data_IF_290583496947
#
_entry.id   IF_290583496947
#
_cell.length_a   1.000
_cell.length_b   1.000
_cell.length_c   1.000
_cell.angle_alpha   90.00
_cell.angle_beta   90.00
_cell.angle_gamma   90.00
#
_symmetry.space_group_name_H-M   'P 1'
#
loop_
_entity.id
_entity.type
_entity.pdbx_description
1 polymer ?
#
# COMPACT_ATOMS: atom_id res chain seq x y z
N UNK A 1 -11.57 -9.71 -19.71
CA UNK A 1 -10.59 -10.07 -18.89
C UNK A 1 -10.34 -8.90 -17.82
N UNK A 2 -9.70 -9.57 -17.03
CA UNK A 2 -9.62 -8.25 -15.64
C UNK A 2 -7.82 -7.57 -15.87
N UNK A 3 -8.52 -6.48 -16.09
CA UNK A 3 -7.43 -5.39 -16.21
C UNK A 3 -6.15 -5.21 -15.00
N UNK A 4 -5.31 -5.19 -15.08
CA UNK A 4 -4.45 -5.10 -13.74
C UNK A 4 -3.90 -3.73 -14.27
N UNK A 5 -4.21 -3.39 -15.20
CA UNK A 5 -3.31 -2.20 -15.68
C UNK A 5 -3.44 -0.98 -14.78
N UNK A 6 -2.11 -0.36 -14.68
CA UNK A 6 -1.89 1.06 -13.80
C UNK A 6 -2.80 1.61 -14.19
N UNK A 7 -3.58 2.60 -12.90
CA UNK A 7 -4.88 3.30 -13.27
C UNK A 7 -4.47 4.84 -13.26
N UNK A 8 -4.43 5.63 -13.37
CA UNK A 8 -4.22 6.75 -12.70
C UNK A 8 -5.19 7.42 -11.93
N UNK A 9 -5.50 6.97 -11.01
CA UNK A 9 -6.12 7.42 -9.94
C UNK A 9 -5.32 7.79 -8.58
N UNK A 10 -5.89 9.43 -8.33
CA UNK A 10 -5.31 9.84 -7.45
C UNK A 10 -5.57 9.31 -5.80
N UNK A 11 -4.81 8.82 -5.57
CA UNK A 11 -4.71 8.44 -3.71
C UNK A 11 -3.90 9.62 -3.11
N UNK A 12 -4.85 10.24 -2.17
CA UNK A 12 -4.64 11.56 -1.50
C UNK A 12 -3.83 10.65 -0.06
N UNK A 13 -2.86 10.77 0.08
CA UNK A 13 -2.06 10.30 1.52
C UNK A 13 -1.17 11.86 2.17
N UNK A 14 -1.66 11.56 3.39
CA UNK A 14 -0.79 12.84 4.00
C UNK A 14 0.63 12.83 3.83
N UNK A 15 1.07 13.91 3.88
CA UNK A 15 2.64 13.80 3.68
C UNK A 15 3.08 13.36 4.69
N UNK A 16 2.43 13.60 5.63
CA UNK A 16 3.39 12.82 7.05
C UNK A 16 3.42 11.20 6.79
N UNK A 17 1.93 10.39 6.64
CA UNK A 17 2.08 8.84 6.34
C UNK A 17 2.89 8.58 5.21
N UNK A 18 2.58 9.34 4.58
CA UNK A 18 4.26 9.42 2.98
C UNK A 18 5.49 8.80 3.22
N UNK A 19 6.05 9.84 4.28
CA UNK A 19 6.86 10.07 4.51
C UNK A 19 7.60 8.34 5.45
N UNK A 20 6.62 8.67 6.47
CA UNK A 20 6.52 7.30 6.82
C UNK A 20 6.51 6.09 6.01
N UNK A 21 6.05 5.96 5.01
CA UNK A 21 5.90 5.14 4.19
C UNK A 21 7.84 4.80 3.19
N UNK A 22 7.96 5.96 2.83
CA UNK A 22 8.80 5.55 2.12
C UNK A 22 10.12 5.24 3.22
N UNK A 23 10.31 5.66 4.92
CA UNK A 23 11.04 5.54 5.26
C UNK A 23 11.26 3.50 5.39
N UNK A 24 10.18 3.03 5.73
CA UNK A 24 9.64 1.96 6.18
C UNK A 24 10.07 1.05 4.40
N UNK A 25 9.68 0.94 3.64
CA UNK A 25 10.08 1.09 1.99
C UNK A 25 11.67 0.65 1.63
N UNK A 26 12.18 1.89 2.58
CA UNK A 26 13.75 1.81 2.51
C UNK A 26 14.65 0.45 3.70
N UNK A 27 13.76 0.82 4.79
CA UNK A 27 14.68 0.01 5.94
C UNK A 27 14.20 -1.94 5.10
N UNK A 28 12.94 -1.99 4.44
CA UNK A 28 12.87 -3.11 4.10
C UNK A 28 13.22 -3.47 2.96
N UNK A 29 14.26 -2.62 2.04
CA UNK A 29 14.91 -2.69 0.63
C UNK A 29 13.77 -3.14 -0.36
N UNK A 30 12.68 -2.49 -0.28
CA UNK A 30 11.53 -2.41 -1.12
C UNK A 30 11.32 -0.90 -1.65
N UNK A 31 10.50 -1.29 -3.11
CA UNK A 31 10.11 0.02 -3.48
C UNK A 31 9.05 0.26 -2.98
N UNK A 32 8.96 1.63 -3.07
CA UNK A 32 7.92 2.22 -2.43
C UNK A 32 6.52 1.87 -3.07
N UNK A 33 6.48 1.62 -3.98
CA UNK A 33 4.99 0.96 -4.74
C UNK A 33 5.21 -0.59 -4.22
N UNK A 34 5.61 -1.03 -3.97
CA UNK A 34 5.86 -2.55 -3.31
C UNK A 34 5.13 -2.46 -2.20
N UNK A 35 5.82 -1.68 -1.47
CA UNK A 35 5.62 -1.27 0.32
C UNK A 35 4.07 -1.06 0.43
N UNK A 36 4.29 -0.25 -0.60
CA UNK A 36 2.63 0.12 -0.52
C UNK A 36 1.40 -0.86 -0.71
N UNK A 37 2.04 -1.80 -1.63
CA UNK A 37 0.72 -2.63 -2.50
C UNK A 37 1.08 -4.00 -1.27
N UNK A 38 1.74 -4.51 -0.20
CA UNK A 38 1.72 -5.33 0.65
C UNK A 38 0.90 -4.72 1.66
N UNK A 39 0.97 -3.29 2.35
CA UNK A 39 0.39 -2.85 3.19
C UNK A 39 -0.95 -2.55 3.04
N UNK A 40 -1.34 -2.40 1.92
CA UNK A 40 -2.97 -2.77 1.64
C UNK A 40 -3.24 -3.85 1.25
N UNK A 41 -2.59 -5.20 1.42
CA UNK A 41 -2.93 -6.74 1.18
C UNK A 41 -2.97 -6.83 2.51
N UNK A 42 -2.22 -6.31 3.28
CA UNK A 42 -2.38 -6.75 4.66
C UNK A 42 -3.33 -6.31 5.54
N UNK A 43 -3.82 -4.86 5.19
CA UNK A 43 -5.00 -4.36 6.15
C UNK A 43 -6.21 -5.05 5.66
N UNK A 44 -6.21 -5.49 4.64
CA UNK A 44 -7.56 -6.15 3.60
C UNK A 44 -7.73 -7.37 4.55
N UNK A 45 -6.42 -8.26 4.29
CA UNK A 45 -6.23 -9.21 5.35
C UNK A 45 -7.13 -9.26 6.88
N UNK A 46 -6.65 -8.28 7.37
CA UNK A 46 -6.38 -8.13 8.80
C UNK A 46 -8.77 -7.62 8.73
N UNK A 47 -8.77 -7.23 8.24
CA UNK A 47 -10.04 -6.50 8.12
C UNK A 47 -10.97 -7.94 8.06
N UNK A 48 -10.40 -8.74 7.00
CA UNK A 48 -11.04 -9.57 6.57
C UNK A 48 -11.42 -10.32 7.24
N UNK A 49 -10.46 -10.61 8.36
CA UNK A 49 -10.17 -11.71 9.41
C UNK A 49 -11.35 -10.73 10.33
N UNK A 50 -11.69 -9.81 10.92
CA UNK A 50 -12.04 -9.26 11.80
C UNK A 50 -14.11 -9.57 11.59
N UNK A 51 -14.06 -9.58 10.04
CA UNK A 51 -15.50 -9.47 9.50
C UNK A 51 -16.02 -10.59 10.35
N UNK A 52 -15.80 -11.77 10.91
CA UNK A 52 -16.15 -13.09 10.87
C UNK A 52 -17.17 -12.64 11.99
#
# INVERSE_FOLDING_TARGET
MVEEAPQSRNIKIRPSILRKAHHRAIDSQKRIGQWIEEAIEEKIGREEKKLK
#
